data_IF_656843272110
#
_entry.id   IF_656843272110
#
_cell.length_a   1.000
_cell.length_b   1.000
_cell.length_c   1.000
_cell.angle_alpha   90.00
_cell.angle_beta   90.00
_cell.angle_gamma   90.00
#
_symmetry.space_group_name_H-M   'P 1'
#
loop_
_entity.id
_entity.type
_entity.pdbx_description
1 polymer ?
#
# COMPACT_ATOMS: atom_id res chain seq x y z
N UNK A 1 9.77 -10.98 10.80
CA UNK A 1 10.11 -9.07 10.56
C UNK A 1 9.44 -8.09 11.13
N UNK A 2 9.73 -7.17 11.58
CA UNK A 2 8.70 -6.22 12.44
C UNK A 2 7.38 -5.95 11.28
N UNK A 3 7.56 -5.68 10.11
CA UNK A 3 6.20 -5.71 9.34
C UNK A 3 5.65 -6.75 9.18
N UNK A 4 6.25 -7.90 8.89
CA UNK A 4 5.37 -9.06 9.00
C UNK A 4 4.91 -9.58 10.25
N UNK A 5 5.15 -9.30 11.49
CA UNK A 5 4.66 -9.21 12.97
C UNK A 5 3.38 -8.47 12.76
N UNK A 6 3.56 -7.24 12.38
CA UNK A 6 2.91 -6.16 12.28
C UNK A 6 1.75 -6.57 11.43
N UNK A 7 1.33 -6.86 9.96
CA UNK A 7 0.97 -7.59 9.03
C UNK A 7 -0.05 -8.49 9.67
N UNK A 8 0.28 -9.96 10.77
CA UNK A 8 -0.26 -10.70 11.12
C UNK A 8 -1.10 -10.04 12.47
N UNK A 9 -0.56 -9.29 12.98
CA UNK A 9 -1.10 -8.78 14.44
C UNK A 9 -2.83 -7.64 13.44
N UNK A 10 -2.38 -6.91 12.79
CA UNK A 10 -3.79 -6.80 12.07
C UNK A 10 -4.42 -6.99 11.24
N UNK A 11 -4.45 -8.49 10.44
CA UNK A 11 -5.11 -9.95 10.09
C UNK A 11 -5.74 -10.36 11.49
N UNK A 12 -5.09 -10.35 12.56
CA UNK A 12 -6.70 -10.76 13.35
C UNK A 12 -7.53 -10.04 13.89
N UNK A 13 -7.76 -9.31 13.64
CA UNK A 13 -9.51 -8.34 13.75
C UNK A 13 -9.74 -7.60 12.26
N UNK A 14 -11.42 -8.25 12.32
CA UNK A 14 -11.66 -7.57 11.42
C UNK A 14 -11.75 -6.49 10.97
N UNK A 15 -11.76 -5.15 11.51
CA UNK A 15 -11.62 -4.21 11.49
C UNK A 15 -10.62 -3.27 10.82
N UNK A 16 -9.42 -4.11 10.56
CA UNK A 16 -8.15 -4.00 9.97
C UNK A 16 -7.48 -4.91 8.76
N UNK A 17 -8.63 -4.69 8.00
CA UNK A 17 -8.14 -5.79 7.03
C UNK A 17 -8.85 -4.60 5.87
N UNK A 18 -7.76 -4.47 5.21
CA UNK A 18 -7.90 -3.96 3.72
C UNK A 18 -8.95 -4.38 2.85
N UNK A 19 -9.05 -5.61 2.60
CA UNK A 19 -10.15 -6.66 1.83
C UNK A 19 -11.67 -6.25 2.61
N UNK A 20 -11.93 -5.56 3.15
CA UNK A 20 -13.28 -5.34 3.80
C UNK A 20 -13.54 -3.89 2.93
N UNK A 21 -12.63 -2.56 2.79
CA UNK A 21 -12.59 -1.75 2.67
C UNK A 21 -12.53 -1.75 0.65
N UNK A 22 -11.91 -3.08 0.15
CA UNK A 22 -12.57 -3.18 -1.26
C UNK A 22 -13.20 -3.29 -1.30
N UNK A 23 -13.83 -4.76 -0.67
CA UNK A 23 -15.42 -5.15 -0.79
C UNK A 23 -16.10 -4.41 -0.99
N UNK A 24 -16.15 -3.50 -0.07
CA UNK A 24 -17.32 -2.32 0.38
C UNK A 24 -17.27 -1.23 -1.20
N UNK A 25 -16.25 -1.18 -1.23
CA UNK A 25 -16.08 -0.13 -2.66
C UNK A 25 -16.87 -0.66 -3.77
N UNK A 26 -16.32 -1.97 -4.09
CA UNK A 26 -16.86 -2.66 -5.00
C UNK A 26 -18.09 -2.81 -4.82
N UNK A 27 -19.03 -3.00 -3.94
CA UNK A 27 -20.30 -3.15 -3.92
C UNK A 27 -21.31 -1.77 -4.62
N UNK A 28 -20.50 -0.75 -5.32
CA UNK A 28 -20.81 0.27 -5.96
C UNK A 28 -20.93 -0.35 -7.35
N UNK A 29 -19.91 -1.24 -7.75
CA UNK A 29 -19.86 -1.18 -9.17
C UNK A 29 -20.90 -2.14 -9.83
N UNK A 30 -21.04 -1.46 -10.67
CA UNK A 30 -22.46 -2.17 -11.89
C UNK A 30 -22.07 -3.47 -13.04
N UNK A 31 -20.62 -3.09 -13.20
CA UNK A 31 -19.80 -3.81 -14.52
C UNK A 31 -18.56 -4.03 -14.54
N UNK A 32 -17.74 -4.69 -15.22
CA UNK A 32 -16.48 -5.31 -15.00
C UNK A 32 -15.50 -3.86 -15.62
N UNK A 33 -15.92 -2.78 -15.72
CA UNK A 33 -15.49 -1.41 -15.95
C UNK A 33 -14.89 -0.81 -14.64
N UNK A 34 -16.27 -0.78 -14.31
CA UNK A 34 -16.46 -0.11 -12.66
C UNK A 34 -16.03 -0.88 -11.86
N UNK A 35 -15.71 -1.92 -11.96
CA UNK A 35 -15.00 -2.94 -11.00
C UNK A 35 -13.63 -2.59 -10.74
N UNK A 36 -13.01 -2.28 -12.19
CA UNK A 36 -11.60 -1.57 -12.09
C UNK A 36 -11.72 -0.16 -11.29
N UNK A 37 -12.47 0.93 -12.21
CA UNK A 37 -12.64 2.22 -11.47
C UNK A 37 -12.57 2.24 -9.65
N UNK A 38 -13.71 1.02 -8.88
CA UNK A 38 -13.64 1.19 -7.83
C UNK A 38 -12.67 0.84 -7.07
N UNK A 39 -12.31 -0.21 -7.46
CA UNK A 39 -10.67 -0.68 -6.66
C UNK A 39 -9.55 0.53 -6.90
N UNK A 40 -9.31 0.92 -8.31
CA UNK A 40 -8.31 1.79 -8.64
C UNK A 40 -8.40 3.36 -6.91
N UNK A 41 -9.53 3.69 -7.24
CA UNK A 41 -10.10 4.67 -6.02
C UNK A 41 -9.93 4.35 -5.02
N UNK A 42 -10.33 3.09 -4.68
CA UNK A 42 -10.66 2.82 -3.25
C UNK A 42 -8.69 3.18 -2.63
N UNK A 43 -7.59 2.49 -3.57
CA UNK A 43 -6.45 2.19 -2.80
C UNK A 43 -5.57 3.29 -2.94
N UNK A 44 -6.14 4.35 -4.17
CA UNK A 44 -5.93 5.48 -4.63
C UNK A 44 -5.77 6.07 -3.29
N UNK A 45 -7.28 6.51 -2.88
CA UNK A 45 -7.71 6.99 -1.68
C UNK A 45 -6.92 6.97 -0.23
N UNK A 46 -6.12 5.83 0.19
CA UNK A 46 -5.50 5.39 1.56
C UNK A 46 -3.85 5.12 1.05
N UNK A 47 -3.77 5.53 0.00
CA UNK A 47 -2.15 5.14 -0.40
C UNK A 47 -2.06 7.27 -0.74
N UNK A 48 -1.50 7.43 -1.98
CA UNK A 48 -1.03 8.53 -2.82
C UNK A 48 -2.55 10.16 -2.81
N UNK A 49 -3.35 9.12 -2.29
CA UNK A 49 -5.03 10.39 -2.37
C UNK A 49 -5.45 10.36 -3.84
N UNK A 50 -4.48 11.23 -4.42
CA UNK A 50 -4.60 11.15 -6.27
C UNK A 50 -3.25 11.79 -6.83
N UNK A 51 -3.45 11.59 -7.99
CA UNK A 51 -2.39 11.53 -8.97
C UNK A 51 -2.02 13.19 -9.32
N UNK A 52 -2.20 14.09 -8.47
CA UNK A 52 -2.11 15.53 -8.79
C UNK A 52 -0.46 15.80 -8.24
N UNK A 53 0.61 15.64 -8.72
CA UNK A 53 1.83 16.20 -8.22
C UNK A 53 1.80 17.44 -7.12
N UNK A 54 0.80 18.17 -7.29
CA UNK A 54 0.60 19.38 -7.13
C UNK A 54 0.48 20.02 -5.35
N UNK A 55 0.05 18.88 -4.91
CA UNK A 55 -0.83 18.98 -4.09
C UNK A 55 -0.24 18.22 -2.44
N UNK A 56 1.02 17.32 -3.05
CA UNK A 56 1.21 16.30 -1.73
C UNK A 56 0.59 15.88 -0.79
N UNK A 57 -0.46 15.01 -1.19
CA UNK A 57 -1.29 14.76 -0.08
C UNK A 57 -0.98 13.28 0.14
N UNK A 58 0.60 12.61 -0.07
CA UNK A 58 0.81 11.16 0.10
C UNK A 58 0.87 10.98 1.59
N UNK A 59 -0.08 9.90 1.91
CA UNK A 59 -0.47 8.98 2.92
C UNK A 59 -1.20 10.00 4.26
N UNK A 60 -1.95 11.19 3.46
CA UNK A 60 -3.13 11.43 3.85
C UNK A 60 -4.39 10.64 4.81
N UNK A 61 -4.27 9.93 4.19
CA UNK A 61 -5.71 9.31 4.83
C UNK A 61 -5.02 7.56 5.22
N UNK A 62 -3.91 7.38 5.07
CA UNK A 62 -3.08 6.23 5.81
C UNK A 62 -4.13 5.65 6.57
N UNK A 63 -3.65 4.02 6.28
CA UNK A 63 -3.81 3.18 7.75
C UNK A 63 -3.88 2.27 7.93
N UNK A 64 -3.49 1.82 8.91
CA UNK A 64 -2.42 0.44 9.42
C UNK A 64 -3.60 -0.90 9.41
N UNK A 65 -3.52 -1.16 8.06
CA UNK A 65 -4.51 -2.09 7.80
C UNK A 65 -3.46 -4.15 7.40
N UNK A 66 -4.15 -4.81 7.63
CA UNK A 66 -3.47 -5.88 7.12
C UNK A 66 -3.59 -6.06 5.44
N UNK A 67 -2.94 -6.43 4.56
CA UNK A 67 -3.09 -5.88 3.14
C UNK A 67 -2.15 -4.53 2.94
N UNK A 68 -2.28 -3.81 3.52
CA UNK A 68 -1.54 -2.15 3.49
C UNK A 68 -0.15 -2.72 3.62
N UNK A 69 0.25 -3.02 4.87
CA UNK A 69 1.73 -3.15 5.19
C UNK A 69 2.56 -4.01 4.39
N UNK A 70 1.81 -5.30 4.05
CA UNK A 70 3.07 -5.71 3.14
C UNK A 70 2.98 -5.19 1.69
N UNK A 71 2.31 -4.92 1.31
CA UNK A 71 1.51 -4.54 -0.49
C UNK A 71 2.01 -3.22 -0.61
N UNK A 72 2.13 -2.26 0.06
CA UNK A 72 2.47 -0.87 0.24
C UNK A 72 3.82 -0.20 1.02
N UNK A 73 3.10 -0.46 2.84
CA UNK A 73 4.32 0.44 3.23
C UNK A 73 5.75 -0.53 3.10
N UNK A 74 6.02 -2.01 2.94
CA UNK A 74 6.79 -2.59 3.22
C UNK A 74 7.61 -2.92 1.77
N UNK A 75 7.17 -2.62 0.62
CA UNK A 75 7.54 -2.11 -1.11
C UNK A 75 7.77 -1.00 -1.11
N UNK A 76 7.73 0.21 0.10
CA UNK A 76 8.37 1.62 -0.08
C UNK A 76 9.56 1.52 0.82
N UNK A 77 9.38 0.59 1.88
CA UNK A 77 10.68 0.40 2.85
C UNK A 77 12.25 -0.55 1.99
N UNK A 78 11.72 -1.31 1.53
CA UNK A 78 12.77 -1.91 0.54
C UNK A 78 13.08 -1.44 -0.41
N UNK A 79 12.13 -0.62 -1.34
CA UNK A 79 13.41 0.84 -2.14
C UNK A 79 13.85 1.66 -1.31
N UNK A 80 13.09 2.13 -0.13
CA UNK A 80 14.25 3.17 0.39
C UNK A 80 15.26 2.37 0.84
N UNK A 81 15.27 1.24 1.38
CA UNK A 81 16.95 0.52 2.37
C UNK A 81 17.72 0.21 0.99
N UNK A 82 17.47 -0.17 -0.02
CA UNK A 82 17.67 -0.45 -1.54
C UNK A 82 18.60 0.93 -2.36
N UNK A 83 18.33 2.35 -2.12
CA UNK A 83 18.62 3.33 -2.14
C UNK A 83 19.94 3.77 -1.50
N UNK A 84 19.25 3.40 -0.55
CA UNK A 84 19.74 3.85 0.95
C UNK A 84 21.31 2.94 1.40
N UNK A 85 21.12 1.85 0.57
CA UNK A 85 22.65 1.18 0.99
C UNK A 85 23.45 1.58 -0.19
N UNK A 86 22.91 1.38 -1.48
CA UNK A 86 23.60 1.80 -2.59
C UNK A 86 24.45 3.35 -2.50
N UNK A 87 23.89 4.04 -2.20
CA UNK A 87 24.27 5.56 -2.06
C UNK A 87 25.67 5.10 -0.65
N UNK A 88 25.31 4.46 0.22
CA UNK A 88 26.37 4.37 1.65
C UNK A 88 27.50 3.46 0.57
N UNK A 89 27.08 2.36 -0.15
CA UNK A 89 28.62 1.72 -0.73
C UNK A 89 29.08 2.28 -1.83
N UNK A 90 28.60 3.33 -2.31
CA UNK A 90 28.85 3.98 -3.38
C UNK A 90 29.49 5.61 -2.90
N UNK A 91 29.38 6.14 -1.96
CA UNK A 91 30.06 7.10 -1.32
C UNK A 91 29.40 8.01 -1.37
N UNK A 92 27.91 8.20 -2.27
CA UNK A 92 27.81 9.86 -2.43
C UNK A 92 26.17 10.16 -1.69
N UNK A 93 26.04 11.19 -1.58
CA UNK A 93 24.62 11.40 -0.88
C UNK A 93 23.71 10.77 -1.49
N UNK A 94 22.30 10.82 -0.54
CA UNK A 94 20.93 9.75 -1.30
C UNK A 94 20.38 10.81 -2.19
N UNK A 95 19.90 10.66 -3.76
CA UNK A 95 19.27 11.81 -4.26
C UNK A 95 17.88 11.30 -4.40
N UNK A 96 17.29 12.38 -3.59
CA UNK A 96 15.66 12.16 -3.40
C UNK A 96 14.88 12.41 -4.91
N UNK A 97 15.10 12.65 -5.65
CA UNK A 97 14.48 12.59 -7.09
C UNK A 97 14.39 11.34 -7.40
N UNK A 98 15.53 10.61 -7.64
CA UNK A 98 15.29 9.07 -8.04
C UNK A 98 14.63 8.41 -7.12
N UNK A 99 14.97 8.50 -5.44
CA UNK A 99 14.34 8.00 -4.73
C UNK A 99 12.78 7.85 -4.83
N UNK A 100 12.29 9.24 -4.77
CA UNK A 100 10.86 9.52 -5.37
C UNK A 100 10.48 8.71 -6.43
N UNK A 101 11.15 8.91 -7.69
CA UNK A 101 10.69 8.19 -8.71
C UNK A 101 10.73 6.76 -8.61
N UNK A 102 11.49 5.83 -7.59
CA UNK A 102 11.76 4.76 -7.35
C UNK A 102 10.47 4.13 -6.14
N UNK A 103 10.20 4.98 -5.78
CA UNK A 103 9.13 4.85 -4.40
C UNK A 103 7.81 4.85 -5.13
N UNK A 104 7.77 5.77 -6.23
CA UNK A 104 6.57 5.98 -6.82
C UNK A 104 6.20 4.49 -7.78
N UNK A 105 7.07 3.75 -8.86
CA UNK A 105 7.26 3.60 -9.94
C UNK A 105 7.51 1.96 -9.08
N UNK A 106 8.16 1.54 -8.02
CA UNK A 106 8.28 0.25 -7.69
C UNK A 106 7.37 -0.54 -6.63
N UNK A 107 6.57 0.79 -5.92
CA UNK A 107 5.65 0.78 -4.75
C UNK A 107 4.48 0.97 -4.77
N UNK A 108 4.51 2.41 -5.04
CA UNK A 108 2.92 2.78 -4.96
C UNK A 108 2.14 2.85 -6.31
N UNK A 109 2.78 2.88 -7.40
CA UNK A 109 2.08 2.67 -8.94
C UNK A 109 1.42 1.28 -9.09
N UNK A 110 2.36 0.35 -8.62
CA UNK A 110 2.06 -1.05 -8.87
C UNK A 110 0.79 -1.36 -7.42
N UNK A 111 0.66 -0.92 -6.63
CA UNK A 111 -0.32 -0.92 -5.65
C UNK A 111 -1.47 -0.29 -5.56
N UNK A 112 -1.87 0.91 -6.49
CA UNK A 112 -3.31 1.30 -6.52
C UNK A 112 -3.72 1.41 -8.12
N UNK A 113 -2.49 0.63 -9.39
CA UNK A 113 -3.13 1.05 -10.58
C UNK A 113 -2.79 -1.03 -11.30
N UNK A 114 -1.59 -1.51 -10.98
CA UNK A 114 -1.51 -2.99 -11.10
C UNK A 114 -2.24 -3.79 -10.72
N UNK A 115 -2.21 -3.73 -8.92
CA UNK A 115 -2.76 -4.70 -8.25
C UNK A 115 -3.93 -5.22 -8.28
N UNK A 116 -4.40 -6.73 -8.91
CA UNK A 116 -5.17 -7.55 -9.12
C UNK A 116 -5.47 -8.49 -7.90
N UNK A 117 -4.61 -8.22 -6.64
CA UNK A 117 -4.88 -9.08 -6.12
C UNK A 117 -6.27 -9.14 -5.13
N UNK A 118 -6.89 -9.97 -4.33
CA UNK A 118 -7.55 -10.34 -3.27
C UNK A 118 -7.33 -10.56 -2.46
N UNK A 119 -7.39 -9.56 -1.85
CA UNK A 119 -7.77 -9.16 0.06
C UNK A 119 -8.42 -9.78 0.88
N UNK A 120 -7.87 -10.85 1.92
CA UNK A 120 -8.86 -11.09 3.02
C UNK A 120 -9.80 -10.33 3.29
N UNK A 121 -11.19 -11.09 3.38
CA UNK A 121 -11.92 -10.52 4.33
C UNK A 121 -12.61 -10.73 5.96
N UNK A 122 -12.16 -11.57 5.79
CA UNK A 122 -12.03 -13.03 7.06
C UNK A 122 -10.95 -12.72 7.80
N UNK A 123 -10.86 -12.56 8.92
CA UNK A 123 -10.08 -12.86 9.94
C UNK A 123 -8.38 -13.69 9.97
N UNK A 124 -7.63 -13.43 9.82
CA UNK A 124 -6.59 -14.71 9.78
C UNK A 124 -5.27 -14.54 11.23
N UNK A 125 -5.28 -15.99 11.71
CA UNK A 125 -4.50 -16.04 13.24
C UNK A 125 -5.92 -15.83 14.25
N UNK A 126 -5.14 -16.15 15.14
CA UNK A 126 -5.41 -15.30 16.56
C UNK A 126 -4.77 -14.45 17.37
N UNK A 127 -5.26 -13.14 17.97
CA UNK A 127 -4.98 -12.75 18.76
C UNK A 127 -4.97 -13.15 20.27
N UNK A 128 -3.79 -13.85 21.07
CA UNK A 128 -4.04 -14.31 22.19
C UNK A 128 -4.88 -13.03 23.27
N UNK A 129 -6.17 -14.14 23.88
CA UNK A 129 -6.38 -13.65 24.94
C UNK A 129 -5.40 -12.89 26.32
#
# INVERSE_FOLDING_TARGET
>A
DILEDTELVLASDHRFLLGNWIRDALQFAQNEENIHFYNFNAKLQVSIWGNNYTLDLYDYANKFWSGMIQNYYAQRWYVFFDVVIKSLIEGHPIDSNLLGERLFLEAELPFFMLDTKTYPTNTQGKYSD
#
